data_IF_782539433219
#
_entry.id   IF_782539433219
#
_cell.length_a   1.000
_cell.length_b   1.000
_cell.length_c   1.000
_cell.angle_alpha   90.00
_cell.angle_beta   90.00
_cell.angle_gamma   90.00
#
_symmetry.space_group_name_H-M   'P 1'
#
loop_
_entity.id
_entity.type
_entity.pdbx_description
1 polymer ?
#
# COMPACT_ATOMS: atom_id res chain seq x y z
N UNK A 1 -4.20 -15.32 -11.20
CA UNK A 1 -5.25 -15.00 -10.49
C UNK A 1 -5.06 -13.00 -10.79
N UNK A 2 -6.19 -12.24 -11.64
CA UNK A 2 -5.24 -10.84 -11.33
C UNK A 2 -5.03 -10.33 -10.13
N UNK A 3 -4.50 -9.35 -9.97
CA UNK A 3 -4.00 -9.12 -8.99
C UNK A 3 -4.72 -7.14 -9.21
N UNK A 4 -4.74 -6.46 -8.53
CA UNK A 4 -4.95 -5.04 -8.16
C UNK A 4 -3.78 -4.70 -7.41
N UNK A 5 -3.25 -3.53 -8.25
CA UNK A 5 -2.23 -3.01 -7.78
C UNK A 5 -2.59 -1.16 -6.71
N UNK A 6 -1.70 -1.20 -6.11
CA UNK A 6 -2.10 0.71 -5.04
C UNK A 6 -0.51 1.01 -5.01
N UNK A 7 0.00 1.74 -5.50
CA UNK A 7 1.25 2.28 -5.13
C UNK A 7 0.72 4.04 -4.67
N UNK A 8 1.82 4.65 -3.79
CA UNK A 8 1.91 5.51 -2.85
C UNK A 8 2.96 5.90 -2.67
N UNK A 9 3.23 7.38 -2.45
CA UNK A 9 4.77 7.62 -1.93
C UNK A 9 4.34 8.24 -1.13
N UNK A 10 4.92 8.21 0.21
CA UNK A 10 5.16 9.13 1.14
C UNK A 10 6.32 10.14 1.56
N UNK A 11 6.60 11.15 2.45
CA UNK A 11 7.98 11.94 2.56
C UNK A 11 7.45 11.24 4.23
N UNK A 12 8.58 10.50 4.53
CA UNK A 12 8.65 10.79 5.80
C UNK A 12 10.11 11.30 6.65
N UNK A 13 9.50 12.24 7.01
CA UNK A 13 11.11 13.46 7.74
C UNK A 13 10.77 13.49 8.88
N UNK A 14 9.78 12.98 9.87
CA UNK A 14 9.42 13.19 10.98
C UNK A 14 8.59 12.15 11.83
N UNK A 15 8.82 11.57 13.04
CA UNK A 15 7.96 10.82 13.58
C UNK A 15 6.24 10.48 13.15
N UNK A 16 5.59 12.06 13.63
CA UNK A 16 4.57 11.93 13.42
C UNK A 16 4.36 11.04 12.04
N UNK A 17 5.17 11.17 10.71
CA UNK A 17 4.74 10.95 9.39
C UNK A 17 4.78 9.30 9.09
N UNK A 18 5.67 9.03 10.37
CA UNK A 18 5.47 7.29 10.47
C UNK A 18 4.38 7.27 11.28
N UNK A 19 3.52 7.63 11.77
CA UNK A 19 2.56 7.39 12.31
C UNK A 19 1.36 7.71 11.28
N UNK A 20 1.63 8.19 10.58
CA UNK A 20 0.56 8.81 9.39
C UNK A 20 0.60 7.80 8.42
N UNK A 21 1.97 7.01 7.74
CA UNK A 21 2.09 6.11 7.46
C UNK A 21 1.53 4.92 7.54
N UNK A 22 1.55 4.56 8.98
CA UNK A 22 1.27 3.63 9.52
C UNK A 22 -0.50 3.40 9.57
N UNK A 23 -1.17 4.93 9.92
CA UNK A 23 -2.74 4.64 9.92
C UNK A 23 -3.05 4.49 8.24
N UNK A 24 -2.12 5.16 7.16
CA UNK A 24 -2.87 4.75 5.85
C UNK A 24 -2.47 3.55 5.76
N UNK A 25 -1.79 2.78 6.17
CA UNK A 25 -1.55 1.28 5.76
C UNK A 25 -2.39 0.16 6.53
N UNK A 26 -2.70 0.48 7.57
CA UNK A 26 -4.07 0.16 8.61
C UNK A 26 -5.30 0.43 7.75
N UNK A 27 -5.75 1.77 7.31
CA UNK A 27 -6.82 2.15 6.76
C UNK A 27 -7.19 1.09 5.33
N UNK A 28 -5.68 0.94 4.30
CA UNK A 28 -5.91 0.20 3.19
C UNK A 28 -6.03 -1.05 3.46
N UNK A 29 -5.55 -1.73 4.73
CA UNK A 29 -5.54 -2.71 4.91
C UNK A 29 -7.00 -3.49 5.48
N UNK A 30 -7.79 -2.61 5.97
CA UNK A 30 -9.00 -2.86 5.98
C UNK A 30 -10.07 -3.65 4.76
N UNK A 31 -9.83 -2.83 3.82
CA UNK A 31 -10.09 -3.27 2.27
C UNK A 31 -9.06 -4.46 1.12
N UNK A 32 -8.36 -5.02 2.40
CA UNK A 32 -7.56 -6.12 1.98
C UNK A 32 -6.50 -6.05 1.11
N UNK A 33 -5.90 -4.65 0.95
CA UNK A 33 -4.48 -4.54 0.92
C UNK A 33 -3.53 -4.89 1.28
N UNK A 34 -2.54 -5.80 0.86
CA UNK A 34 -1.08 -6.07 1.22
C UNK A 34 0.11 -5.40 1.03
N UNK A 35 0.71 -4.94 1.63
CA UNK A 35 2.21 -4.57 1.45
C UNK A 35 2.49 -5.41 0.80
N UNK A 36 3.15 -4.96 0.02
CA UNK A 36 4.29 -5.90 -0.81
C UNK A 36 5.57 -5.45 -0.57
N UNK A 37 6.24 -4.07 -1.38
CA UNK A 37 6.97 -3.60 -0.65
C UNK A 37 7.52 -2.05 -0.55
N UNK A 38 8.41 -1.89 0.07
CA UNK A 38 8.94 -0.64 0.11
C UNK A 38 10.27 0.34 -0.41
N UNK A 39 10.03 1.05 -0.79
CA UNK A 39 11.26 1.48 -1.90
C UNK A 39 11.95 3.24 -1.27
N UNK A 40 12.72 3.32 -1.39
CA UNK A 40 13.38 4.44 -0.86
C UNK A 40 14.01 5.33 -2.26
N UNK A 41 13.43 6.59 -2.95
CA UNK A 41 14.08 7.10 -3.95
C UNK A 41 15.20 7.53 -3.77
N UNK A 42 16.34 7.21 -4.30
CA UNK A 42 17.90 7.58 -4.29
C UNK A 42 17.60 9.68 -4.72
N UNK A 43 16.82 10.20 -5.40
CA UNK A 43 16.74 11.48 -5.73
C UNK A 43 16.11 12.26 -4.86
N UNK A 44 15.05 11.77 -3.96
CA UNK A 44 14.17 12.99 -3.33
C UNK A 44 13.61 12.06 -1.62
N UNK A 45 14.90 12.56 -0.80
CA UNK A 45 15.37 12.46 0.40
C UNK A 45 14.14 12.18 1.00
N UNK A 46 13.89 10.95 1.84
CA UNK A 46 12.40 10.84 2.67
C UNK A 46 11.48 10.71 2.41
N UNK A 47 11.85 10.31 0.62
CA UNK A 47 10.87 10.03 0.51
C UNK A 47 10.59 8.55 0.07
N UNK A 48 9.39 7.83 0.32
CA UNK A 48 9.64 6.09 0.05
C UNK A 48 7.90 5.94 -0.32
N UNK A 49 8.19 5.22 -1.87
CA UNK A 49 6.97 4.44 -2.58
C UNK A 49 6.48 3.37 -1.79
N UNK A 50 5.40 3.04 -1.69
CA UNK A 50 4.73 1.54 -1.10
C UNK A 50 4.16 1.14 -2.37
N UNK A 51 4.02 -0.27 -2.51
CA UNK A 51 3.14 -1.01 -3.32
C UNK A 51 2.56 -2.31 -2.51
N UNK A 52 1.25 -1.96 -3.04
CA UNK A 52 0.10 -3.01 -2.16
C UNK A 52 -0.40 -3.55 -3.29
N UNK A 53 -0.92 -4.99 -2.74
CA UNK A 53 -1.27 -5.22 -4.01
C UNK A 53 -2.77 -6.48 -3.47
N UNK A 54 -3.79 -6.48 -4.37
CA UNK A 54 -4.65 -7.38 -3.48
C UNK A 54 -5.63 -8.28 -4.63
N UNK A 55 -6.51 -9.27 -4.16
CA UNK A 55 -7.29 -9.84 -5.09
C UNK A 55 -8.34 -9.15 -5.43
N UNK A 56 -8.33 -8.98 -6.44
CA UNK A 56 -9.76 -8.85 -7.47
C UNK A 56 -11.04 -9.24 -6.51
N UNK A 57 -11.81 -8.46 -6.54
CA UNK A 57 -13.13 -9.17 -6.27
C UNK A 57 -13.98 -9.37 -7.76
N UNK A 58 -14.56 -10.56 -7.83
CA UNK A 58 -15.72 -10.43 -8.79
C UNK A 58 -16.16 -10.34 -8.79
N UNK A 59 -17.25 -9.90 -9.95
CA UNK A 59 -19.12 -9.24 -9.77
C UNK A 59 -20.08 -10.13 -9.20
N UNK A 60 -20.21 -11.12 -9.15
CA UNK A 60 -21.01 -11.77 -8.71
C UNK A 60 -20.76 -12.84 -7.06
N UNK A 61 -19.86 -11.67 -6.44
CA UNK A 61 -19.46 -12.39 -4.98
C UNK A 61 -18.65 -13.67 -5.30
N UNK A 62 -18.06 -14.00 -6.49
CA UNK A 62 -16.86 -14.56 -6.35
C UNK A 62 -15.48 -13.94 -6.08
N UNK A 63 -15.03 -13.96 -4.73
CA UNK A 63 -13.34 -13.67 -4.49
C UNK A 63 -12.59 -14.21 -4.91
N UNK A 64 -11.23 -13.69 -5.56
CA UNK A 64 -10.35 -13.86 -6.22
C UNK A 64 -9.79 -14.82 -4.93
N UNK A 65 -8.66 -15.92 -5.01
CA UNK A 65 -7.75 -16.39 -4.04
C UNK A 65 -6.74 -16.38 -4.31
N UNK A 66 -6.17 -16.31 -3.43
CA UNK A 66 -4.32 -15.99 -3.57
C UNK A 66 -3.89 -17.72 -3.81
#
# INVERSE_FOLDING_TARGET
>A
MPWEYLVREFSVQEPVHIVLLEEFLNEVGKDGWNLVSVAQTPTANFTHVVYLKRSQVIAEGVVAQD
#
